data_IF_961742967118
#
_entry.id   IF_961742967118
#
_cell.length_a   1.000
_cell.length_b   1.000
_cell.length_c   1.000
_cell.angle_alpha   90.00
_cell.angle_beta   90.00
_cell.angle_gamma   90.00
#
_symmetry.space_group_name_H-M   'P 1'
#
loop_
_entity.id
_entity.type
_entity.pdbx_description
1 polymer ?
#
# COMPACT_ATOMS: atom_id res chain seq x y z
N UNK A 1 15.76 -0.44 9.73
CA UNK A 1 15.42 0.83 9.99
C UNK A 1 15.01 1.62 8.74
N UNK A 2 14.03 2.20 8.81
CA UNK A 2 13.82 3.24 7.67
C UNK A 2 14.61 4.66 8.09
N UNK A 3 16.11 4.03 7.64
CA UNK A 3 16.90 5.56 8.06
C UNK A 3 16.63 6.80 7.02
N UNK A 4 16.97 7.78 7.71
CA UNK A 4 16.48 9.20 7.63
C UNK A 4 14.66 9.53 8.30
N UNK A 5 14.11 9.80 7.77
CA UNK A 5 12.58 10.39 8.35
C UNK A 5 11.65 9.16 8.09
N UNK A 6 11.77 8.09 7.57
CA UNK A 6 10.64 7.23 7.44
C UNK A 6 10.67 6.41 9.47
N UNK A 7 11.78 6.81 10.23
CA UNK A 7 11.64 6.22 11.47
C UNK A 7 11.76 4.97 11.58
N UNK A 8 12.05 4.35 13.08
CA UNK A 8 12.70 3.37 13.37
C UNK A 8 11.99 3.14 15.16
N UNK A 9 12.20 1.62 15.84
CA UNK A 9 11.62 1.47 16.93
C UNK A 9 12.81 0.81 17.76
N UNK A 10 12.44 0.68 18.92
CA UNK A 10 13.35 0.58 20.14
C UNK A 10 12.78 -0.26 21.06
N UNK A 11 12.80 -0.93 21.99
CA UNK A 11 12.49 -1.33 23.28
C UNK A 11 12.30 -0.55 24.39
N UNK A 12 12.07 -0.04 25.27
CA UNK A 12 12.32 0.67 26.56
C UNK A 12 13.67 -0.07 27.04
N UNK A 13 13.65 -1.50 27.00
CA UNK A 13 15.24 -1.72 28.10
C UNK A 13 16.34 -1.57 27.22
N UNK A 14 16.10 -1.31 25.78
CA UNK A 14 17.08 -1.19 24.64
C UNK A 14 17.51 0.51 24.53
N UNK A 15 16.73 0.95 24.79
CA UNK A 15 16.40 2.77 25.20
C UNK A 15 17.65 3.17 26.54
N UNK A 16 17.09 2.78 27.70
CA UNK A 16 17.80 2.69 28.45
C UNK A 16 19.54 2.28 28.62
N UNK A 17 19.66 1.54 27.62
CA UNK A 17 20.62 0.75 27.80
C UNK A 17 21.71 1.53 26.87
N UNK A 18 21.17 1.85 25.38
CA UNK A 18 21.66 2.87 24.72
C UNK A 18 21.85 4.49 25.48
N UNK A 19 20.85 5.08 26.48
CA UNK A 19 21.33 5.98 26.91
C UNK A 19 22.68 6.12 27.83
N UNK A 20 22.65 5.29 28.79
CA UNK A 20 24.07 5.10 29.65
C UNK A 20 25.86 5.05 28.40
N UNK A 21 25.48 4.80 27.64
CA UNK A 21 26.34 4.91 26.12
C UNK A 21 26.87 5.73 25.30
N UNK A 22 25.64 6.27 24.53
CA UNK A 22 25.72 6.86 23.78
C UNK A 22 26.36 8.04 23.52
N UNK A 23 26.55 8.74 24.37
CA UNK A 23 28.07 9.93 23.90
C UNK A 23 29.19 9.21 23.56
N UNK A 24 29.46 8.50 24.21
CA UNK A 24 30.94 7.72 23.59
C UNK A 24 30.90 7.07 22.44
N UNK A 25 30.06 6.40 22.42
CA UNK A 25 29.26 5.76 21.20
C UNK A 25 29.37 6.32 19.78
N UNK A 26 28.62 7.70 20.00
CA UNK A 26 28.54 8.59 19.17
C UNK A 26 29.82 9.59 18.66
N UNK A 27 30.76 9.29 19.72
CA UNK A 27 31.95 9.68 19.35
C UNK A 27 32.87 8.46 18.71
N UNK A 28 33.09 7.53 19.08
CA UNK A 28 33.28 6.42 18.55
C UNK A 28 33.10 6.47 16.82
N UNK A 29 32.04 6.46 16.41
CA UNK A 29 31.60 6.71 14.84
C UNK A 29 31.61 8.50 14.57
N UNK A 30 32.09 8.84 14.29
CA UNK A 30 31.92 10.75 14.33
C UNK A 30 32.23 10.90 12.30
N UNK A 31 32.53 9.54 11.28
CA UNK A 31 32.34 9.56 10.14
C UNK A 31 31.09 9.24 9.40
N UNK A 32 30.01 8.70 10.65
CA UNK A 32 28.63 8.03 10.20
C UNK A 32 27.64 9.70 9.81
N UNK A 33 27.12 9.48 8.53
CA UNK A 33 26.62 10.72 8.33
C UNK A 33 25.23 10.99 8.94
N UNK A 34 24.43 10.15 9.65
CA UNK A 34 22.98 10.77 10.22
C UNK A 34 22.99 9.66 11.68
N UNK A 35 21.79 10.37 12.24
CA UNK A 35 21.50 10.28 13.65
C UNK A 35 20.80 8.71 13.80
N UNK A 36 21.04 8.56 12.75
CA UNK A 36 19.86 6.74 12.80
C UNK A 36 21.32 5.90 11.97
N UNK A 37 22.06 6.41 11.21
CA UNK A 37 23.53 5.62 11.25
C UNK A 37 24.34 4.93 12.56
N UNK A 38 24.07 6.62 13.52
CA UNK A 38 24.51 6.32 14.56
C UNK A 38 24.03 5.78 15.90
N UNK A 39 22.83 5.46 16.07
CA UNK A 39 21.67 4.55 16.62
C UNK A 39 21.93 3.28 16.86
N UNK A 40 22.39 3.12 14.90
CA UNK A 40 22.28 1.52 14.99
C UNK A 40 23.48 1.00 14.95
N UNK A 41 24.54 1.68 14.66
CA UNK A 41 26.24 1.09 15.05
C UNK A 41 26.13 1.45 16.67
N UNK A 42 25.32 1.85 17.63
CA UNK A 42 25.19 1.62 18.98
C UNK A 42 24.62 1.16 19.77
N UNK A 43 23.38 0.16 18.42
CA UNK A 43 22.89 -0.74 18.83
C UNK A 43 24.26 -1.98 18.68
N UNK A 44 24.24 -1.77 17.75
CA UNK A 44 26.07 -3.31 17.61
C UNK A 44 26.24 -3.44 18.31
N UNK A 45 27.12 -1.98 19.26
CA UNK A 45 27.56 -2.36 20.30
C UNK A 45 27.50 -3.00 21.40
N UNK A 46 26.04 -2.93 21.63
CA UNK A 46 25.53 -3.51 22.56
C UNK A 46 24.89 -4.81 22.21
N UNK A 47 25.21 -5.34 20.77
CA UNK A 47 25.06 -6.28 20.66
C UNK A 47 23.44 -7.14 20.29
N UNK A 48 22.70 -6.10 19.87
CA UNK A 48 21.74 -5.91 19.61
C UNK A 48 21.10 -5.89 18.10
N UNK A 49 21.10 -6.67 17.03
CA UNK A 49 21.02 -6.82 15.64
C UNK A 49 19.24 -6.17 15.32
N UNK A 50 19.40 -5.24 13.99
CA UNK A 50 18.52 -5.07 13.34
C UNK A 50 17.26 -5.72 12.58
N UNK A 51 16.02 -5.64 12.73
CA UNK A 51 15.08 -6.13 12.27
C UNK A 51 14.52 -5.26 11.61
N UNK A 52 14.22 -5.74 10.25
CA UNK A 52 14.08 -4.92 8.83
C UNK A 52 12.57 -5.27 9.13
N UNK A 53 11.77 -3.76 9.05
CA UNK A 53 10.31 -3.96 8.86
C UNK A 53 10.04 -2.89 7.47
N UNK A 54 8.89 -3.57 6.67
CA UNK A 54 8.93 -3.32 5.82
C UNK A 54 6.96 -2.24 5.82
N UNK A 55 6.98 -2.23 7.18
CA UNK A 55 5.92 -1.11 7.65
C UNK A 55 6.19 0.68 7.47
N UNK A 56 7.99 0.79 7.38
CA UNK A 56 8.27 2.01 8.12
C UNK A 56 9.07 2.13 6.36
N UNK A 57 8.15 3.50 5.63
CA UNK A 57 8.82 3.87 4.62
C UNK A 57 9.58 5.64 4.50
N UNK A 58 10.76 5.36 4.44
CA UNK A 58 11.38 6.32 4.17
C UNK A 58 11.19 7.15 2.99
N UNK A 59 10.53 6.79 1.52
CA UNK A 59 9.61 7.42 0.66
C UNK A 59 10.36 8.42 -0.30
N UNK A 60 12.32 8.05 -0.33
CA UNK A 60 12.49 8.38 -1.54
C UNK A 60 12.60 8.27 -2.93
N UNK A 61 11.03 9.08 -3.01
CA UNK A 61 10.43 8.60 -4.46
C UNK A 61 10.07 10.41 -4.92
N UNK A 62 9.77 10.22 -5.99
CA UNK A 62 9.47 11.39 -6.62
C UNK A 62 8.06 11.06 -7.51
N UNK A 63 7.73 12.32 -8.10
CA UNK A 63 5.74 11.81 -8.84
C UNK A 63 4.66 11.39 -8.10
N UNK A 64 4.20 10.26 -8.75
CA UNK A 64 3.10 9.58 -8.56
C UNK A 64 2.89 8.47 -7.61
N UNK A 65 3.31 8.52 -6.04
CA UNK A 65 3.37 7.14 -5.66
C UNK A 65 2.02 5.84 -5.27
N UNK A 66 1.10 6.19 -6.21
CA UNK A 66 0.16 5.35 -6.35
C UNK A 66 0.23 3.77 -6.34
N UNK A 67 1.09 3.49 -7.38
CA UNK A 67 1.87 2.25 -7.78
C UNK A 67 2.33 1.51 -6.41
N UNK A 68 2.94 1.91 -5.74
CA UNK A 68 3.18 1.79 -4.58
C UNK A 68 2.36 1.65 -3.50
N UNK A 69 1.73 2.36 -3.04
CA UNK A 69 0.67 2.69 -2.18
C UNK A 69 -0.68 1.15 -2.41
N UNK A 70 -0.81 1.13 -3.52
CA UNK A 70 -2.27 0.43 -4.21
C UNK A 70 -1.28 -1.28 -3.53
N UNK A 71 -0.38 -1.07 -3.46
CA UNK A 71 0.51 -2.87 -3.33
C UNK A 71 1.04 -2.87 -2.56
N UNK A 72 1.04 -2.15 -1.09
CA UNK A 72 1.56 -2.39 -0.13
C UNK A 72 1.52 -3.77 0.53
N UNK A 73 2.25 -4.05 0.93
CA UNK A 73 2.35 -5.51 1.68
C UNK A 73 1.54 -5.82 2.98
N UNK A 74 1.27 -6.69 3.15
CA UNK A 74 0.49 -7.29 4.72
C UNK A 74 0.70 -6.64 5.86
N UNK A 75 1.75 -6.34 6.41
CA UNK A 75 2.56 -5.25 6.92
C UNK A 75 1.29 -3.84 7.44
N UNK A 76 0.85 -3.47 8.27
CA UNK A 76 0.37 -2.27 8.35
C UNK A 76 1.13 -1.76 8.12
N UNK A 77 0.75 0.04 7.80
CA UNK A 77 1.48 0.70 7.23
C UNK A 77 1.49 2.22 8.30
N UNK A 78 2.82 2.08 9.08
CA UNK A 78 2.75 2.56 10.03
C UNK A 78 3.64 4.08 9.77
N UNK A 79 4.65 4.11 8.84
CA UNK A 79 5.19 5.89 8.93
C UNK A 79 5.19 5.70 7.01
N UNK A 80 4.84 7.14 6.71
CA UNK A 80 5.56 7.73 5.49
C UNK A 80 5.79 9.14 5.36
N UNK A 81 7.38 9.16 5.20
CA UNK A 81 8.30 9.89 4.85
C UNK A 81 8.19 10.72 3.74
N UNK A 82 8.75 12.08 3.93
CA UNK A 82 8.78 12.95 2.75
C UNK A 82 7.14 13.02 1.67
N UNK A 83 5.86 13.24 2.38
CA UNK A 83 4.71 13.66 1.62
C UNK A 83 4.76 15.01 0.69
N UNK A 84 5.86 15.82 1.04
CA UNK A 84 6.08 17.00 0.37
C UNK A 84 6.95 16.90 -0.72
N UNK A 85 7.67 16.17 -1.41
CA UNK A 85 8.46 15.54 -2.63
C UNK A 85 7.59 14.83 -3.40
N UNK A 86 6.19 14.08 -3.24
CA UNK A 86 5.15 13.42 -3.83
C UNK A 86 4.36 14.03 -4.29
N UNK A 87 3.50 13.72 -5.42
CA UNK A 87 2.29 13.78 -5.94
C UNK A 87 1.49 13.69 -5.09
N UNK A 88 0.23 14.24 -4.20
CA UNK A 88 -1.09 13.99 -3.82
C UNK A 88 -1.63 12.47 -3.59
N UNK A 89 -1.07 11.71 -2.96
CA UNK A 89 -2.05 10.63 -2.88
C UNK A 89 -3.39 10.30 -3.58
N UNK A 90 -3.86 11.13 -3.77
CA UNK A 90 -5.45 11.56 -4.32
C UNK A 90 -5.41 12.27 -5.36
N UNK A 91 -6.05 11.79 -6.71
CA UNK A 91 -6.07 12.75 -7.60
C UNK A 91 -7.19 14.48 -7.34
N UNK A 92 -7.24 14.97 -7.86
CA UNK A 92 -7.91 16.23 -7.49
C UNK A 92 -7.51 16.84 -5.97
N UNK A 93 -6.99 16.45 -4.90
CA UNK A 93 -6.75 16.90 -3.93
C UNK A 93 -5.21 17.14 -3.65
N UNK A 94 -5.57 18.29 -2.82
CA UNK A 94 -4.11 18.64 -2.15
C UNK A 94 -3.38 17.43 -1.26
N UNK A 95 -1.82 17.72 -0.76
CA UNK A 95 -1.35 17.05 0.24
C UNK A 95 -2.59 16.71 1.20
N UNK A 96 -2.55 17.77 1.81
CA UNK A 96 -3.33 17.69 3.18
C UNK A 96 -4.69 17.43 3.30
N UNK A 97 -5.62 18.09 2.03
CA UNK A 97 -6.82 16.96 1.93
C UNK A 97 -6.65 15.46 1.86
N UNK A 98 -5.65 15.15 0.91
CA UNK A 98 -5.27 13.31 0.70
C UNK A 98 -5.32 12.61 2.55
N UNK A 99 -4.12 13.82 3.32
CA UNK A 99 -4.36 12.82 4.57
C UNK A 99 -5.54 13.44 5.19
N UNK A 100 -6.07 14.12 5.61
CA UNK A 100 -7.61 14.25 5.95
C UNK A 100 -8.72 13.29 5.30
N UNK A 101 -8.30 12.87 4.27
CA UNK A 101 -9.10 11.91 3.59
C UNK A 101 -9.22 10.26 4.25
N UNK A 102 -7.63 9.89 4.48
CA UNK A 102 -7.18 9.04 4.94
C UNK A 102 -7.49 8.63 6.12
N UNK A 103 -7.54 9.86 6.75
CA UNK A 103 -8.17 9.85 8.49
C UNK A 103 -8.88 8.97 9.16
N UNK A 104 -10.59 9.12 7.78
CA UNK A 104 -11.20 7.92 7.77
C UNK A 104 -10.95 6.78 7.73
N UNK A 105 -10.45 5.75 7.31
CA UNK A 105 -9.97 4.44 7.07
C UNK A 105 -9.00 4.14 8.14
N UNK A 106 -8.09 5.13 8.69
CA UNK A 106 -7.08 4.52 9.22
C UNK A 106 -7.94 4.79 10.80
N UNK A 107 -9.02 5.20 11.35
CA UNK A 107 -9.78 5.37 12.42
C UNK A 107 -10.85 4.00 12.43
N UNK A 108 -10.70 3.65 10.78
CA UNK A 108 -11.88 2.16 11.45
C UNK A 108 -11.07 1.22 11.60
N UNK A 109 -10.16 1.08 10.69
CA UNK A 109 -9.26 -0.37 10.80
C UNK A 109 -7.58 0.02 10.19
N UNK A 110 -7.02 0.33 11.14
CA UNK A 110 -5.64 1.08 10.72
C UNK A 110 -4.78 -0.08 10.15
N UNK A 111 -5.05 -1.32 11.08
CA UNK A 111 -4.11 -2.63 10.38
C UNK A 111 -4.20 -3.41 9.26
N UNK A 112 -5.27 -2.82 8.50
CA UNK A 112 -6.07 -3.50 7.15
C UNK A 112 -5.56 -2.17 6.21
N UNK A 113 -5.25 -0.71 6.54
CA UNK A 113 -5.05 0.37 5.51
C UNK A 113 -3.65 0.14 4.98
N UNK A 114 -4.51 0.30 3.72
CA UNK A 114 -3.37 0.02 2.12
C UNK A 114 -3.07 -1.54 2.05
N UNK A 115 -3.53 -2.86 2.71
CA UNK A 115 -3.13 -3.81 2.50
C UNK A 115 -3.64 -4.36 1.28
N UNK A 116 -3.00 -4.77 0.57
CA UNK A 116 -3.31 -5.40 -0.92
C UNK A 116 -4.23 -6.71 -0.60
N UNK A 117 -5.27 -6.97 -0.93
CA UNK A 117 -6.27 -8.12 -1.38
C UNK A 117 -6.48 -8.34 -2.81
N UNK A 118 -6.42 -9.17 -3.42
CA UNK A 118 -6.37 -9.97 -4.69
C UNK A 118 -7.63 -10.88 -4.81
N UNK A 119 -8.34 -10.60 -6.31
CA UNK A 119 -9.33 -11.75 -6.40
C UNK A 119 -9.77 -11.28 -7.73
N UNK A 120 -10.57 -12.61 -8.48
CA UNK A 120 -10.63 -12.62 -10.31
C UNK A 120 -12.70 -13.03 -9.94
N UNK A 121 -12.78 -12.11 -10.63
CA UNK A 121 -14.06 -12.04 -11.66
C UNK A 121 -13.40 -12.65 -12.99
N UNK A 122 -14.27 -14.66 -12.56
CA UNK A 122 -13.58 -15.35 -13.63
C UNK A 122 -14.58 -14.94 -14.91
N UNK A 123 -15.51 -14.73 -14.99
CA UNK A 123 -16.50 -14.46 -15.86
C UNK A 123 -16.56 -13.26 -16.87
N UNK A 124 -16.02 -12.50 -15.98
CA UNK A 124 -15.63 -11.08 -17.12
C UNK A 124 -14.27 -11.31 -17.23
N UNK A 125 -13.29 -11.99 -16.60
CA UNK A 125 -11.86 -12.13 -17.38
C UNK A 125 -10.80 -11.10 -16.28
N UNK A 126 -11.53 -10.59 -15.38
CA UNK A 126 -10.69 -9.61 -14.64
C UNK A 126 -10.14 -10.00 -13.15
N UNK A 127 -8.80 -9.12 -13.22
CA UNK A 127 -7.93 -9.22 -12.04
C UNK A 127 -8.59 -8.06 -11.08
N UNK A 128 -9.04 -8.25 -9.87
CA UNK A 128 -9.51 -7.27 -8.94
C UNK A 128 -8.42 -7.01 -7.73
N UNK A 129 -7.61 -5.52 -7.62
CA UNK A 129 -6.85 -5.82 -6.41
C UNK A 129 -7.33 -4.58 -5.84
N UNK A 130 -7.51 -4.69 -4.66
CA UNK A 130 -8.11 -4.44 -3.67
C UNK A 130 -7.03 -3.57 -1.97
N UNK A 131 -6.78 -2.08 -2.34
CA UNK A 131 -5.85 -1.48 -1.34
C UNK A 131 -6.99 -0.80 -0.35
N UNK A 132 -7.22 -1.69 0.64
CA UNK A 132 -8.56 -0.99 1.60
C UNK A 132 -8.05 0.39 2.12
N UNK A 133 -9.10 1.26 2.18
CA UNK A 133 -9.05 2.87 2.09
C UNK A 133 -7.99 3.67 1.44
N UNK A 134 -7.37 2.83 0.14
CA UNK A 134 -7.19 3.77 -0.81
C UNK A 134 -7.32 3.80 -2.02
N UNK A 135 -7.59 2.67 -2.68
CA UNK A 135 -7.52 1.94 -3.64
C UNK A 135 -7.75 0.82 -4.09
N UNK A 136 -8.50 0.66 -5.48
CA UNK A 136 -8.88 -0.54 -6.23
C UNK A 136 -8.68 0.05 -7.82
N UNK A 137 -7.99 -1.47 -8.05
CA UNK A 137 -7.45 -1.71 -9.27
C UNK A 137 -8.28 -2.67 -10.18
N UNK A 138 -9.03 -2.65 -11.15
CA UNK A 138 -9.64 -3.73 -12.28
C UNK A 138 -9.08 -3.87 -13.52
N UNK A 139 -7.90 -4.66 -13.23
CA UNK A 139 -7.12 -5.26 -14.87
C UNK A 139 -7.87 -5.84 -15.45
N UNK A 140 -7.84 -6.09 -16.63
CA UNK A 140 -8.22 -6.73 -17.72
C UNK A 140 -7.79 -8.12 -17.97
N UNK A 141 -8.10 -9.15 -17.83
CA UNK A 141 -6.97 -10.46 -18.00
C UNK A 141 -6.95 -11.24 -16.54
N UNK A 142 -6.64 -12.48 -16.34
CA UNK A 142 -6.91 -13.21 -15.41
C UNK A 142 -4.95 -13.14 -14.71
N UNK A 143 -4.61 -12.26 -14.33
CA UNK A 143 -2.97 -12.36 -14.00
C UNK A 143 -2.69 -12.60 -12.68
N UNK A 144 -1.65 -13.70 -12.67
CA UNK A 144 -0.98 -14.28 -11.31
C UNK A 144 -0.70 -12.92 -9.97
N UNK A 145 -0.87 -13.80 -8.98
CA UNK A 145 -1.07 -12.95 -7.60
C UNK A 145 0.53 -12.38 -7.56
N UNK A 146 1.24 -12.99 -8.01
CA UNK A 146 2.80 -12.63 -7.78
C UNK A 146 3.15 -11.68 -8.52
N UNK A 147 2.52 -10.97 -9.96
CA UNK A 147 2.73 -10.04 -10.66
C UNK A 147 1.80 -8.79 -10.36
N UNK A 148 0.76 -9.09 -9.58
CA UNK A 148 -0.36 -7.89 -8.85
C UNK A 148 0.29 -7.44 -8.07
N UNK A 149 1.05 -8.22 -7.01
CA UNK A 149 2.05 -8.16 -5.74
C UNK A 149 3.15 -7.11 -6.19
N UNK A 150 3.73 -6.65 -7.62
CA UNK A 150 4.62 -5.66 -8.08
C UNK A 150 3.99 -4.72 -8.24
N UNK A 151 4.40 -3.23 -7.28
CA UNK A 151 3.92 -2.12 -7.84
C UNK A 151 4.11 -1.90 -9.42
N UNK A 152 3.35 -0.91 -9.77
CA UNK A 152 3.34 -0.35 -10.61
C UNK A 152 3.92 1.02 -10.75
N UNK A 153 5.25 1.00 -11.89
CA UNK A 153 5.93 2.38 -11.83
C UNK A 153 5.41 3.49 -11.88
N UNK A 154 4.62 4.49 -11.67
CA UNK A 154 4.04 5.53 -11.52
C UNK A 154 4.91 6.57 -10.75
N UNK A 155 5.69 6.45 -10.43
CA UNK A 155 6.57 7.34 -9.68
C UNK A 155 8.36 6.78 -9.71
N UNK A 156 9.10 7.79 -9.40
CA UNK A 156 10.43 8.06 -10.24
C UNK A 156 11.41 7.67 -8.73
N UNK A 157 12.41 7.03 -8.53
CA UNK A 157 13.68 7.35 -7.99
C UNK A 157 14.11 8.17 -7.38
N UNK A 158 14.86 8.54 -6.29
CA UNK A 158 15.35 9.79 -6.16
C UNK A 158 16.09 10.80 -6.61
N UNK A 159 16.84 10.10 -7.91
CA UNK A 159 17.97 10.53 -8.65
C UNK A 159 17.16 11.04 -9.86
N UNK A 160 16.09 10.38 -9.95
CA UNK A 160 15.35 10.30 -11.32
C UNK A 160 16.07 9.63 -12.75
N UNK A 161 16.89 8.93 -12.03
CA UNK A 161 17.53 7.99 -13.33
C UNK A 161 16.90 6.91 -14.01
N UNK A 162 15.88 6.76 -13.74
CA UNK A 162 14.74 5.85 -14.16
C UNK A 162 15.28 4.20 -14.38
N UNK A 163 16.24 3.87 -13.54
CA UNK A 163 16.86 2.70 -13.35
C UNK A 163 15.85 1.55 -12.13
N UNK A 164 15.41 0.69 -12.98
CA UNK A 164 14.50 -0.45 -11.55
C UNK A 164 15.61 -1.09 -10.97
N UNK A 165 16.96 -0.70 -10.70
CA UNK A 165 17.83 -1.07 -9.85
C UNK A 165 17.97 -0.53 -8.47
N UNK A 166 17.72 1.06 -8.89
CA UNK A 166 17.33 1.79 -8.07
C UNK A 166 16.31 1.76 -6.87
N UNK A 167 16.04 0.84 -7.11
CA UNK A 167 14.39 0.14 -5.90
C UNK A 167 15.36 -1.23 -5.06
N UNK A 168 14.59 -1.24 -3.98
CA UNK A 168 15.14 -2.23 -3.30
C UNK A 168 13.78 -3.49 -3.15
N UNK A 169 12.97 -3.34 -4.16
CA UNK A 169 12.01 -3.94 -4.51
C UNK A 169 11.54 -3.91 -6.29
N UNK A 170 11.05 -5.66 -6.71
CA UNK A 170 10.74 -5.60 -7.73
C UNK A 170 9.39 -4.71 -8.12
N UNK A 171 9.62 -4.21 -9.05
CA UNK A 171 8.31 -3.07 -9.96
C UNK A 171 7.80 -3.55 -11.18
N UNK A 172 6.66 -3.47 -11.98
CA UNK A 172 5.82 -3.78 -12.85
C UNK A 172 5.94 -2.65 -13.90
N UNK A 173 6.05 -2.72 -15.28
CA UNK A 173 5.86 -1.38 -15.90
C UNK A 173 4.46 -0.50 -15.66
N UNK A 174 4.06 0.42 -16.15
CA UNK A 174 3.21 1.52 -16.56
C UNK A 174 3.19 1.52 -17.83
N UNK A 175 2.04 0.48 -18.51
CA UNK A 175 2.03 0.31 -19.95
C UNK A 175 1.87 2.07 -20.94
N UNK A 176 2.45 2.15 -21.67
CA UNK A 176 2.04 3.13 -22.69
C UNK A 176 0.13 2.60 -23.30
N UNK A 177 -0.02 1.45 -23.46
CA UNK A 177 -1.37 0.87 -24.40
C UNK A 177 -1.96 0.83 -23.20
N UNK A 178 -3.37 1.99 -23.78
CA UNK A 178 -3.83 2.15 -22.79
C UNK A 178 -5.00 1.02 -22.30
N UNK A 179 -5.01 0.07 -23.47
CA UNK A 179 -5.54 -1.29 -23.08
C UNK A 179 -5.15 -2.25 -21.96
N UNK A 180 -3.89 -1.81 -21.85
CA UNK A 180 -2.84 -2.87 -20.79
C UNK A 180 -2.98 -1.86 -19.49
N UNK A 181 -3.72 -0.53 -19.57
CA UNK A 181 -3.85 0.02 -18.18
C UNK A 181 -4.77 -0.42 -16.98
N UNK A 182 -4.59 -0.77 -16.15
CA UNK A 182 -5.82 -1.21 -15.44
C UNK A 182 -6.52 0.49 -14.91
N UNK A 183 -7.87 0.10 -14.92
CA UNK A 183 -9.19 0.85 -14.36
C UNK A 183 -8.77 1.48 -12.69
N UNK A 184 -8.43 2.60 -12.38
CA UNK A 184 -7.92 3.16 -11.38
C UNK A 184 -9.57 3.40 -10.65
N UNK A 185 -9.78 3.07 -9.16
CA UNK A 185 -10.64 3.97 -8.15
C UNK A 185 -10.10 4.18 -6.84
N UNK A 186 -10.48 4.81 -6.83
CA UNK A 186 -10.04 5.86 -5.44
C UNK A 186 -10.17 6.13 -4.24
N UNK A 187 -10.48 5.92 -3.00
CA UNK A 187 -11.51 6.12 -2.10
C UNK A 187 -11.58 7.41 -2.00
N UNK A 188 -13.13 7.41 -2.33
CA UNK A 188 -14.49 8.47 -1.84
C UNK A 188 -14.72 8.94 -0.49
N UNK A 189 -14.77 7.89 0.34
CA UNK A 189 -15.60 7.51 1.35
C UNK A 189 -15.19 6.25 2.12
N UNK A 190 -15.44 6.56 3.66
CA UNK A 190 -15.44 4.70 4.23
C UNK A 190 -16.56 5.19 5.31
N UNK A 191 -17.10 4.11 5.72
CA UNK A 191 -17.94 4.22 7.02
C UNK A 191 -17.84 2.84 8.06
N UNK A 192 -18.20 2.82 9.26
CA UNK A 192 -18.59 1.90 9.66
C UNK A 192 -20.27 1.25 9.69
N UNK A 193 -19.99 0.45 10.14
CA UNK A 193 -21.48 0.14 10.09
C UNK A 193 -21.69 -0.87 11.15
N UNK A 194 -23.23 -2.25 11.29
CA UNK A 194 -22.83 -3.12 12.67
C UNK A 194 -21.85 -4.03 13.10
N UNK A 195 -21.24 -4.64 12.13
CA UNK A 195 -20.26 -5.82 12.12
C UNK A 195 -19.38 -5.25 11.38
N UNK A 196 -19.37 -4.41 10.49
CA UNK A 196 -18.31 -4.23 8.79
C UNK A 196 -18.06 -2.44 9.12
N UNK A 197 -17.31 -2.57 8.14
CA UNK A 197 -16.91 -1.48 7.30
C UNK A 197 -16.86 -1.64 5.82
N UNK A 198 -17.70 -0.32 5.59
CA UNK A 198 -17.82 -0.14 3.71
C UNK A 198 -17.01 1.06 3.63
N UNK A 199 -16.52 1.02 2.35
CA UNK A 199 -15.19 1.47 1.71
C UNK A 199 -15.73 1.88 0.17
N UNK A 200 -16.16 3.17 -0.40
CA UNK A 200 -16.50 3.63 -1.48
C UNK A 200 -15.23 3.98 -2.20
N UNK A 201 -14.94 3.21 -3.74
CA UNK A 201 -14.16 3.86 -4.44
C UNK A 201 -14.58 4.75 -5.58
N UNK A 202 -14.02 6.00 -6.23
CA UNK A 202 -14.84 6.68 -7.08
C UNK A 202 -13.80 6.22 -8.47
N UNK A 203 -14.20 5.80 -9.69
CA UNK A 203 -13.29 5.94 -10.78
C UNK A 203 -12.72 7.56 -10.88
N UNK A 204 -11.32 6.73 -11.73
CA UNK A 204 -10.40 8.38 -11.70
C UNK A 204 -10.98 9.33 -12.82
N UNK A 205 -11.79 8.94 -13.85
CA UNK A 205 -12.14 9.13 -14.77
C UNK A 205 -11.15 9.56 -16.12
N UNK A 206 -10.29 8.24 -16.20
CA UNK A 206 -9.22 8.88 -17.11
C UNK A 206 -10.25 8.02 -18.14
N UNK A 207 -9.24 8.66 -19.12
CA UNK A 207 -9.97 8.55 -20.46
C UNK A 207 -9.50 7.20 -20.82
N UNK A 208 -9.99 6.00 -21.27
CA UNK A 208 -9.25 4.71 -21.85
C UNK A 208 -10.09 4.55 -23.26
N UNK A 209 -9.13 4.02 -24.05
CA UNK A 209 -9.00 3.40 -25.20
C UNK A 209 -10.24 2.83 -25.68
N UNK A 210 -10.86 2.11 -27.05
CA UNK A 210 -11.50 1.29 -27.18
C UNK A 210 -10.64 0.19 -27.07
N UNK A 211 -10.85 -1.19 -26.47
CA UNK A 211 -10.12 -2.34 -26.77
C UNK A 211 -10.79 -3.04 -27.36
N UNK A 212 -10.08 -3.69 -28.58
CA UNK A 212 -11.03 -5.00 -29.46
C UNK A 212 -10.36 -6.11 -28.50
N UNK A 213 -10.99 -6.55 -27.55
CA UNK A 213 -10.70 -8.18 -26.54
C UNK A 213 -11.88 -8.89 -26.34
N UNK A 214 -11.96 -9.63 -26.23
CA UNK A 214 -12.83 -10.87 -26.63
C UNK A 214 -13.37 -11.06 -24.41
N UNK A 215 -13.74 -9.93 -23.86
CA UNK A 215 -13.97 -9.12 -22.42
C UNK A 215 -14.92 -8.43 -21.92
N UNK A 216 -15.36 -8.73 -20.63
CA UNK A 216 -15.85 -7.66 -20.14
C UNK A 216 -15.27 -5.80 -20.28
N UNK A 217 -15.67 -5.34 -20.46
CA UNK A 217 -15.37 -3.86 -20.42
C UNK A 217 -15.53 -3.35 -18.93
N UNK A 218 -14.84 -2.76 -18.07
CA UNK A 218 -14.94 -1.74 -17.02
C UNK A 218 -15.33 -0.84 -16.88
N UNK A 219 -15.55 -0.24 -18.13
CA UNK A 219 -15.34 1.20 -18.33
C UNK A 219 -17.00 1.76 -17.82
N UNK A 220 -18.05 0.79 -17.85
CA UNK A 220 -19.50 0.59 -16.80
C UNK A 220 -19.18 0.65 -16.01
N UNK A 221 -18.72 0.31 -14.56
CA UNK A 221 -18.32 0.57 -13.70
C UNK A 221 -17.93 2.07 -13.06
N UNK A 222 -18.34 2.71 -12.50
CA UNK A 222 -18.31 3.72 -12.17
C UNK A 222 -17.91 3.58 -10.42
N UNK A 223 -18.41 3.19 -9.60
CA UNK A 223 -17.73 2.91 -8.20
C UNK A 223 -17.59 1.82 -7.97
N UNK A 224 -16.63 0.89 -7.38
CA UNK A 224 -16.69 -0.11 -6.17
C UNK A 224 -17.01 0.57 -4.81
N UNK A 225 -17.66 -0.48 -4.11
CA UNK A 225 -18.06 -1.00 -2.82
C UNK A 225 -17.23 -1.82 -2.27
N UNK A 226 -16.49 -1.94 -1.06
CA UNK A 226 -15.77 -2.59 -0.52
C UNK A 226 -16.71 -2.84 0.71
N UNK A 227 -16.99 -4.22 1.59
CA UNK A 227 -16.78 -4.16 2.54
C UNK A 227 -15.69 -5.38 3.03
N UNK A 228 -15.42 -4.81 4.77
CA UNK A 228 -14.35 -5.35 5.36
C UNK A 228 -14.92 -5.85 6.87
N UNK A 229 -14.94 -6.86 7.70
CA UNK A 229 -14.41 -7.17 8.80
C UNK A 229 -13.14 -6.58 9.46
N UNK A 230 -13.35 -5.42 10.22
CA UNK A 230 -11.92 -4.91 11.03
C UNK A 230 -11.72 -5.98 11.91
N UNK A 231 -10.62 -6.66 12.05
CA UNK A 231 -9.55 -7.25 12.72
C UNK A 231 -8.56 -6.46 13.91
N UNK A 232 -9.12 -6.28 14.89
CA UNK A 232 -7.88 -5.52 15.92
C UNK A 232 -6.65 -6.32 15.88
N UNK A 233 -6.89 -7.68 16.04
CA UNK A 233 -5.77 -8.16 16.14
C UNK A 233 -4.88 -9.11 14.95
N UNK A 234 -5.09 -8.27 13.76
CA UNK A 234 -4.09 -8.49 12.83
C UNK A 234 -3.00 -9.01 12.55
N UNK A 235 -2.29 -7.73 13.52
CA UNK A 235 -0.50 -7.56 13.79
C UNK A 235 -0.58 -8.85 14.60
N UNK A 236 -1.10 -9.54 15.45
CA UNK A 236 -0.96 -10.21 16.32
C UNK A 236 -1.00 -11.67 15.68
N UNK A 237 -1.43 -12.67 14.15
CA UNK A 237 -1.12 -13.49 13.07
C UNK A 237 0.06 -13.60 12.45
N UNK A 238 0.05 -14.54 11.76
CA UNK A 238 0.97 -14.75 10.55
C UNK A 238 0.62 -13.97 9.64
N UNK A 239 1.96 -13.06 9.09
CA UNK A 239 1.39 -12.58 8.03
C UNK A 239 0.73 -13.21 6.72
N UNK A 240 -0.27 -12.80 6.24
CA UNK A 240 -1.07 -13.32 5.41
C UNK A 240 -2.65 -12.58 4.64
N UNK A 241 -2.72 -12.12 3.53
CA UNK A 241 -3.35 -10.80 3.43
C UNK A 241 -4.75 -11.48 3.22
N UNK A 242 -5.57 -10.41 3.75
CA UNK A 242 -6.81 -10.80 3.80
C UNK A 242 -7.42 -11.48 2.39
N UNK A 243 -8.45 -12.34 2.02
CA UNK A 243 -8.92 -12.82 0.79
C UNK A 243 -10.26 -11.84 0.74
N UNK A 244 -9.80 -11.73 -1.03
CA UNK A 244 -11.04 -11.07 -1.43
C UNK A 244 -12.02 -11.72 -2.15
N UNK A 245 -13.29 -11.16 -2.37
CA UNK A 245 -14.93 -11.92 -3.10
C UNK A 245 -14.73 -11.25 -3.93
N UNK A 246 -15.73 -11.51 -4.76
CA UNK A 246 -16.50 -10.57 -5.73
C UNK A 246 -17.88 -10.68 -5.05
N UNK A 247 -18.75 -9.89 -4.91
CA UNK A 247 -20.02 -10.22 -4.90
C UNK A 247 -20.95 -10.16 -6.05
N UNK A 248 -22.26 -10.92 -5.96
CA UNK A 248 -23.33 -10.28 -6.92
C UNK A 248 -23.82 -9.40 -6.35
N UNK A 249 -24.39 -8.81 -7.73
CA UNK A 249 -24.70 -7.12 -7.73
C UNK A 249 -26.08 -7.08 -8.85
N UNK A 250 -26.96 -6.38 -8.60
CA UNK A 250 -28.13 -6.13 -9.15
C UNK A 250 -27.71 -4.96 -10.18
N UNK A 251 -26.87 -4.04 -9.40
CA UNK A 251 -26.39 -2.18 -9.70
C UNK A 251 -25.24 -2.54 -11.16
N UNK A 252 -25.51 -2.40 -12.38
CA UNK A 252 -24.74 -2.49 -13.41
C UNK A 252 -23.30 -1.75 -13.41
N UNK A 253 -23.40 -0.66 -12.49
CA UNK A 253 -22.61 0.84 -12.46
C UNK A 253 -21.11 0.63 -11.54
N UNK A 254 -21.93 -0.71 -10.83
CA UNK A 254 -21.35 -0.58 -8.94
C UNK A 254 -20.94 -1.74 -9.58
N UNK A 255 -19.40 -2.20 -8.58
CA UNK A 255 -18.70 -3.66 -8.39
C UNK A 255 -18.98 -3.52 -6.84
N UNK A 256 -19.41 -5.16 -6.23
CA UNK A 256 -19.28 -5.27 -4.71
C UNK A 256 -18.22 -6.35 -4.78
N UNK A 257 -17.62 -5.99 -3.44
CA UNK A 257 -16.63 -6.62 -3.35
C UNK A 257 -16.00 -7.12 -1.75
N UNK A 258 -16.22 -8.21 -0.88
CA UNK A 258 -16.18 -8.92 0.41
C UNK A 258 -14.40 -8.62 0.42
N UNK A 259 -13.64 -8.18 1.53
CA UNK A 259 -12.58 -8.21 2.04
C UNK A 259 -12.24 -9.10 3.29
N UNK A 260 -11.84 -10.16 3.86
CA UNK A 260 -11.60 -10.68 5.23
C UNK A 260 -10.50 -11.88 5.33
N UNK A 261 -10.57 -12.10 6.55
CA UNK A 261 -10.17 -13.51 6.68
C UNK A 261 -10.39 -15.22 5.70
N UNK A 262 -9.44 -15.18 5.48
CA UNK A 262 -9.34 -16.28 4.02
C UNK A 262 -9.73 -18.01 4.67
N UNK A 263 -10.84 -18.20 4.13
CA UNK A 263 -11.19 -19.24 5.00
C UNK A 263 -9.92 -20.69 4.51
N UNK A 264 -10.31 -21.83 5.11
CA UNK A 264 -9.30 -23.53 4.81
C UNK A 264 -9.46 -23.51 3.33
N UNK A 265 -8.25 -23.42 3.16
CA UNK A 265 -7.61 -23.73 1.66
C UNK A 265 -7.92 -22.28 0.59
N UNK A 266 -8.46 -21.46 1.02
CA UNK A 266 -8.78 -20.05 0.06
C UNK A 266 -7.43 -19.65 -0.40
N UNK A 267 -7.59 -19.85 -1.85
CA UNK A 267 -6.32 -18.85 -2.42
C UNK A 267 -6.85 -17.42 -2.95
N UNK A 268 -6.18 -16.31 -3.34
CA UNK A 268 -6.75 -15.28 -4.25
C UNK A 268 -7.33 -15.73 -5.57
#
# INVERSE_FOLDING_TARGET
MAYGGGGFAISYPLAKAIEKMQDKCIQKYPHLYGSDDRIQACMAELGVPLTKEVAFHQFDLHGNVMGLLSAHPVAPLVSLHHLDKIQPIFPKLSRVEALRRLNKPIKLDSAGLMQQSICYDRLKGWTISVSWGYSVQINRGIMPAREIEKPITTFNDWYGTDDENSYTFNTRPYHKNGCQRPFFYFLSNAYATTNHTRSVYMYDGTHRPKCKWHMADPSGIRHVEVYKKPDPNLWDKSPRRNCCRVLPTSKNDTLLVDVGECRDGETT
#
